data_IF_066757773286
#
_entry.id   IF_066757773286
#
_cell.length_a   1.000
_cell.length_b   1.000
_cell.length_c   1.000
_cell.angle_alpha   90.00
_cell.angle_beta   90.00
_cell.angle_gamma   90.00
#
_symmetry.space_group_name_H-M   'P 1'
#
loop_
_entity.id
_entity.type
_entity.pdbx_description
1 polymer ?
#
# COMPACT_ATOMS: atom_id res chain seq x y z
N UNK A 1 4.09 -2.43 -12.27
CA UNK A 1 4.26 -1.69 -10.28
C UNK A 1 3.42 -0.44 -10.59
N UNK A 2 3.33 -0.72 -9.09
CA UNK A 2 2.87 1.02 -8.81
C UNK A 2 2.76 0.95 -7.11
N UNK A 3 3.04 2.44 -7.12
CA UNK A 3 3.40 2.61 -5.28
C UNK A 3 2.45 4.24 -5.21
N UNK A 4 2.54 3.90 -3.58
CA UNK A 4 1.60 5.00 -3.06
C UNK A 4 2.83 5.90 -2.52
N UNK A 5 2.16 7.43 -2.61
CA UNK A 5 3.65 8.13 -2.12
C UNK A 5 2.83 9.16 -1.16
N UNK A 6 3.31 9.31 0.08
CA UNK A 6 2.96 10.80 0.49
C UNK A 6 3.78 11.62 0.42
N UNK A 7 3.77 13.20 -0.26
CA UNK A 7 4.93 14.15 -0.43
C UNK A 7 5.21 14.90 1.11
N UNK A 8 4.37 14.58 2.12
CA UNK A 8 4.36 15.53 3.42
C UNK A 8 5.68 14.39 3.53
N UNK A 9 6.49 15.19 4.42
CA UNK A 9 7.27 14.10 5.70
C UNK A 9 7.84 14.58 6.63
N UNK A 10 6.62 15.25 7.66
CA UNK A 10 6.24 15.56 8.61
C UNK A 10 5.77 14.09 9.22
N UNK A 11 5.88 14.01 10.49
CA UNK A 11 5.21 12.81 11.38
C UNK A 11 4.05 12.33 11.05
N UNK A 12 3.58 11.82 10.27
CA UNK A 12 1.90 11.06 10.45
C UNK A 12 0.78 11.46 11.29
N UNK A 13 -0.08 11.59 10.81
CA UNK A 13 -1.26 11.50 12.20
C UNK A 13 -2.28 10.34 11.79
N UNK A 14 -2.43 9.33 12.85
CA UNK A 14 -3.27 8.18 12.66
C UNK A 14 -4.36 8.02 13.34
N UNK A 15 -5.53 7.78 11.88
CA UNK A 15 -6.51 7.45 12.34
C UNK A 15 -6.65 6.03 13.61
N UNK A 16 -8.02 6.15 14.39
CA UNK A 16 -8.21 5.34 15.36
C UNK A 16 -8.75 4.09 14.60
N UNK A 17 -9.65 4.48 13.62
CA UNK A 17 -10.50 3.55 12.39
C UNK A 17 -10.02 3.69 10.91
N UNK A 18 -9.97 2.43 9.92
CA UNK A 18 -9.45 2.85 9.16
C UNK A 18 -10.70 3.02 8.24
N UNK A 19 -10.62 3.82 7.00
CA UNK A 19 -11.64 4.73 6.32
C UNK A 19 -12.37 3.07 5.42
N UNK A 20 -10.78 2.40 5.26
CA UNK A 20 -11.77 1.33 4.58
C UNK A 20 -12.72 0.15 4.40
N UNK A 21 -13.23 -0.23 3.47
CA UNK A 21 -14.19 -0.92 3.25
C UNK A 21 -14.02 -2.29 4.23
N UNK A 22 -14.74 -3.29 4.89
CA UNK A 22 -15.12 -4.53 5.33
C UNK A 22 -15.03 -5.65 4.36
N UNK A 23 -14.02 -6.48 3.70
CA UNK A 23 -14.32 -7.16 3.11
C UNK A 23 -14.46 -8.59 3.85
N UNK A 24 -14.84 -9.19 3.92
CA UNK A 24 -15.77 -10.42 4.48
C UNK A 24 -15.62 -10.07 5.69
N UNK A 25 -16.78 -9.24 6.27
CA UNK A 25 -16.80 -8.31 7.71
C UNK A 25 -15.26 -8.29 8.45
N UNK A 26 -14.42 -8.15 7.95
CA UNK A 26 -13.19 -7.71 8.34
C UNK A 26 -12.68 -7.11 8.59
N UNK A 27 -12.59 -5.80 9.76
CA UNK A 27 -12.43 -5.24 10.07
C UNK A 27 -10.67 -4.75 9.14
N UNK A 28 -10.90 -3.41 8.99
CA UNK A 28 -9.24 -3.77 8.17
C UNK A 28 -8.07 -2.72 9.24
N UNK A 29 -8.65 -1.94 10.18
CA UNK A 29 -8.49 -1.35 11.29
C UNK A 29 -7.21 -1.76 11.57
N UNK A 30 -6.19 -1.38 12.79
CA UNK A 30 -4.75 -1.82 13.55
C UNK A 30 -5.23 -1.05 14.30
N UNK A 31 -4.00 -1.00 15.37
CA UNK A 31 -3.86 -0.20 16.62
C UNK A 31 -2.47 0.67 16.15
N UNK A 32 -2.87 2.01 16.45
CA UNK A 32 -2.10 3.11 16.63
C UNK A 32 -0.23 2.58 16.97
N UNK A 33 -0.39 2.14 17.89
CA UNK A 33 0.82 1.26 18.43
C UNK A 33 1.35 -0.15 16.81
N UNK A 34 0.64 -0.57 16.34
CA UNK A 34 0.95 -1.32 15.13
C UNK A 34 1.56 -0.06 13.89
N UNK A 35 0.69 1.27 13.28
CA UNK A 35 1.13 1.59 12.88
C UNK A 35 2.29 2.67 12.65
N UNK A 36 2.15 2.95 14.13
CA UNK A 36 3.40 3.60 15.01
C UNK A 36 5.31 2.91 14.21
N UNK A 37 4.70 1.28 15.00
CA UNK A 37 6.01 0.27 14.80
C UNK A 37 6.23 0.01 13.54
N UNK A 38 5.32 0.08 12.60
CA UNK A 38 5.46 0.32 10.93
C UNK A 38 5.85 1.38 10.44
N UNK A 39 5.86 2.36 10.48
CA UNK A 39 6.11 4.00 10.26
C UNK A 39 7.68 4.01 9.97
N UNK A 40 7.84 4.13 8.66
CA UNK A 40 9.14 4.22 8.34
C UNK A 40 9.55 6.15 7.67
N UNK A 41 10.33 6.68 8.91
CA UNK A 41 10.58 8.51 8.11
C UNK A 41 11.35 8.76 7.03
N UNK A 42 11.40 9.97 6.48
CA UNK A 42 12.60 10.31 5.73
C UNK A 42 12.09 9.36 4.26
N UNK A 43 11.05 8.78 3.94
CA UNK A 43 10.91 8.15 2.77
C UNK A 43 9.42 8.48 2.25
N UNK A 44 9.28 9.54 1.16
CA UNK A 44 7.92 9.41 0.77
C UNK A 44 7.29 8.29 0.39
N UNK A 45 7.54 6.88 -0.06
CA UNK A 45 6.60 5.74 -0.18
C UNK A 45 6.32 5.02 0.46
N UNK A 46 5.25 4.52 0.84
CA UNK A 46 4.22 4.26 1.48
C UNK A 46 3.69 2.36 1.34
N UNK A 47 4.17 2.27 -0.08
CA UNK A 47 3.42 1.05 -0.80
C UNK A 47 3.96 0.76 -2.01
N UNK A 48 4.47 -0.42 -2.17
CA UNK A 48 5.07 -0.79 -3.59
C UNK A 48 4.10 -1.77 -3.82
N UNK A 49 3.19 -2.07 -4.93
CA UNK A 49 1.92 -3.19 -5.26
C UNK A 49 2.17 -3.42 -6.81
N UNK A 50 1.73 -4.92 -7.05
CA UNK A 50 1.47 -5.08 -8.18
C UNK A 50 0.24 -5.19 -8.79
N UNK A 51 0.13 -5.53 -10.19
CA UNK A 51 -0.47 -5.96 -11.21
C UNK A 51 0.24 -7.25 -11.89
N UNK A 52 -1.18 -7.72 -12.64
CA UNK A 52 -0.64 -8.54 -13.56
C UNK A 52 0.28 -9.64 -13.07
N UNK A 53 0.84 -10.12 -14.22
CA UNK A 53 1.49 -11.71 -13.63
C UNK A 53 1.24 -13.12 -14.11
N UNK A 54 1.95 -13.60 -14.20
CA UNK A 54 1.37 -15.21 -15.38
C UNK A 54 0.27 -15.90 -14.29
N UNK A 55 0.53 -15.97 -13.27
CA UNK A 55 -0.83 -16.20 -12.28
C UNK A 55 -2.52 -15.47 -11.97
N UNK A 56 -2.01 -13.92 -12.54
CA UNK A 56 -3.04 -13.05 -11.89
C UNK A 56 -3.30 -12.14 -13.36
N UNK A 57 -4.70 -12.26 -13.79
CA UNK A 57 -5.37 -11.41 -14.83
C UNK A 57 -5.75 -10.06 -14.19
N UNK A 58 -5.33 -9.77 -13.26
CA UNK A 58 -5.38 -8.33 -13.02
C UNK A 58 -4.51 -7.16 -13.71
N UNK A 59 -5.61 -6.25 -14.51
CA UNK A 59 -4.14 -4.98 -14.70
C UNK A 59 -4.39 -3.78 -13.94
N UNK A 60 -3.52 -3.35 -14.15
CA UNK A 60 -3.02 -1.88 -13.26
C UNK A 60 -4.36 -0.81 -13.07
N UNK A 61 -5.31 -1.02 -13.92
CA UNK A 61 -6.51 0.15 -13.57
C UNK A 61 -7.39 -1.08 -12.93
N UNK A 62 -7.71 -2.10 -12.87
CA UNK A 62 -8.51 -3.18 -11.46
C UNK A 62 -8.01 -3.29 -10.71
N UNK A 63 -6.79 -3.12 -10.36
CA UNK A 63 -6.14 -3.14 -9.21
C UNK A 63 -6.10 -2.47 -8.19
N UNK A 64 -5.77 -0.75 -9.30
CA UNK A 64 -5.86 0.43 -8.72
C UNK A 64 -7.21 1.06 -8.17
N UNK A 65 -7.98 0.08 -9.05
CA UNK A 65 -9.82 0.84 -9.44
C UNK A 65 -10.36 -0.03 -7.55
N UNK A 66 -9.67 -1.44 -7.28
CA UNK A 66 -10.27 -2.41 -6.13
C UNK A 66 -9.65 -1.74 -5.16
N UNK A 67 -8.36 -1.22 -4.99
CA UNK A 67 -7.44 -0.68 -3.82
C UNK A 67 -7.72 0.82 -3.71
N UNK A 68 -8.59 1.74 -4.41
CA UNK A 68 -8.95 3.09 -3.91
C UNK A 68 -10.54 2.72 -3.76
N UNK A 69 -11.60 1.78 -4.11
CA UNK A 69 -12.56 1.53 -3.56
C UNK A 69 -12.27 0.99 -2.06
N UNK A 70 -11.23 0.38 -2.02
CA UNK A 70 -11.61 -0.02 -0.44
C UNK A 70 -11.37 0.97 0.44
N UNK A 71 -10.03 1.44 0.31
CA UNK A 71 -9.86 2.85 0.81
C UNK A 71 -11.32 4.09 0.97
N UNK A 72 -12.05 4.10 0.17
CA UNK A 72 -13.36 4.83 0.43
C UNK A 72 -14.19 3.94 0.71
N UNK A 73 -14.45 3.04 1.54
CA UNK A 73 -15.57 2.54 2.63
C UNK A 73 -16.52 1.45 1.73
N UNK A 74 -16.11 0.78 0.71
CA UNK A 74 -16.89 -0.18 -0.12
C UNK A 74 -16.33 -1.12 -0.27
N UNK A 75 -17.01 -2.44 -0.46
CA UNK A 75 -16.55 -3.65 -0.19
C UNK A 75 -15.87 -3.62 -1.71
N UNK A 76 -14.62 -4.49 -1.66
CA UNK A 76 -13.72 -4.48 -2.74
C UNK A 76 -12.82 -5.65 -2.43
N UNK A 77 -12.43 -6.40 -3.21
CA UNK A 77 -11.55 -7.79 -3.03
C UNK A 77 -9.63 -7.20 -2.99
N UNK A 78 -9.63 -6.40 -1.82
CA UNK A 78 -8.42 -5.96 -1.43
C UNK A 78 -7.70 -6.11 0.03
N UNK A 79 -6.82 -6.38 0.57
CA UNK A 79 -6.58 -6.42 1.89
C UNK A 79 -5.16 -5.78 1.82
N UNK A 80 -4.04 -5.87 0.84
CA UNK A 80 -2.74 -5.42 0.89
C UNK A 80 -2.93 -3.70 0.96
N UNK A 81 -1.61 -3.21 1.64
CA UNK A 81 -1.19 -1.76 1.94
C UNK A 81 -2.82 -1.06 2.75
N UNK A 82 -3.44 -1.72 2.99
CA UNK A 82 -4.80 -1.33 4.13
C UNK A 82 -4.24 -0.15 5.32
N UNK A 83 -2.79 -0.16 5.85
CA UNK A 83 -2.44 0.67 6.92
C UNK A 83 -2.60 2.19 6.26
N UNK A 84 -2.35 2.53 4.94
CA UNK A 84 -2.76 3.79 4.60
C UNK A 84 -3.72 3.98 4.58
N UNK A 85 -4.71 3.73 4.87
CA UNK A 85 -6.21 3.64 4.89
C UNK A 85 -6.69 4.02 6.71
N UNK A 86 -5.33 4.53 7.49
CA UNK A 86 -5.48 5.03 8.76
C UNK A 86 -4.70 6.05 9.09
N UNK A 87 -4.28 6.64 7.89
CA UNK A 87 -3.38 8.24 7.47
C UNK A 87 -4.69 8.99 7.61
N UNK A 88 -4.31 10.34 8.41
CA UNK A 88 -5.41 11.26 8.63
C UNK A 88 -5.23 11.92 6.90
N UNK A 89 -4.31 12.03 6.66
CA UNK A 89 -4.45 13.12 4.95
C UNK A 89 -4.48 11.63 3.87
N UNK A 90 -5.14 10.24 3.61
CA UNK A 90 -4.96 9.55 3.22
C UNK A 90 -5.16 10.19 1.69
N UNK A 91 -6.34 10.87 1.73
CA UNK A 91 -7.15 11.53 0.74
C UNK A 91 -5.81 12.34 -0.64
N UNK A 92 -4.88 13.00 0.21
CA UNK A 92 -3.91 13.39 -0.47
C UNK A 92 -2.76 12.63 -0.97
N UNK A 93 -3.01 11.09 -0.93
CA UNK A 93 -1.87 10.24 -1.20
C UNK A 93 -1.56 10.06 -2.61
N UNK A 94 -0.44 9.96 -3.16
CA UNK A 94 -0.35 10.16 -5.08
C UNK A 94 -0.21 8.85 -4.90
N UNK A 95 -0.73 7.77 -6.54
CA UNK A 95 -0.34 6.63 -6.51
C UNK A 95 0.63 6.90 -8.31
N UNK A 96 1.81 6.50 -8.52
CA UNK A 96 2.66 6.44 -9.54
C UNK A 96 2.93 5.29 -9.98
N UNK A 97 2.77 4.99 -10.97
CA UNK A 97 3.30 3.29 -12.20
C UNK A 97 4.51 3.52 -12.48
N UNK A 98 4.81 2.13 -13.37
CA UNK A 98 5.79 1.85 -14.05
C UNK A 98 5.32 0.74 -14.98
N UNK A 99 5.14 1.01 -16.23
CA UNK A 99 5.30 -0.50 -16.65
C UNK A 99 6.44 -1.35 -16.56
N UNK A 100 6.22 -2.55 -16.36
CA UNK A 100 7.14 -3.67 -16.03
C UNK A 100 7.61 -5.18 -17.09
N UNK A 101 6.89 -4.82 -18.38
CA UNK A 101 7.16 -5.57 -19.33
C UNK A 101 8.62 -5.87 -19.86
N UNK A 102 8.89 -6.80 -20.34
CA UNK A 102 8.38 -8.17 -20.73
C UNK A 102 8.61 -8.99 -18.89
N UNK A 103 9.49 -8.42 -17.88
CA UNK A 103 9.63 -9.20 -16.27
C UNK A 103 8.54 -9.10 -15.75
N UNK A 104 8.32 -10.61 -14.85
CA UNK A 104 7.63 -11.08 -14.23
C UNK A 104 7.67 -9.80 -12.97
N UNK A 105 6.05 -9.24 -12.88
CA UNK A 105 5.92 -8.29 -12.04
C UNK A 105 5.92 -9.04 -10.38
N UNK A 106 5.69 -10.07 -9.93
CA UNK A 106 6.21 -10.20 -9.12
C UNK A 106 7.71 -10.76 -8.19
N UNK A 107 8.37 -10.44 -9.31
CA UNK A 107 9.84 -10.55 -9.43
C UNK A 107 10.46 -8.84 -8.79
N UNK A 108 9.66 -8.12 -9.83
CA UNK A 108 9.95 -6.74 -9.87
C UNK A 108 9.56 -6.01 -8.47
N UNK A 109 8.43 -7.10 -7.74
CA UNK A 109 7.83 -6.22 -6.36
C UNK A 109 8.64 -6.91 -5.57
N UNK A 110 9.49 -7.85 -5.46
CA UNK A 110 10.44 -8.34 -4.57
C UNK A 110 11.48 -7.45 -4.59
N UNK A 111 12.26 -7.30 -6.05
CA UNK A 111 13.06 -6.54 -5.92
C UNK A 111 13.46 -4.96 -5.24
N UNK A 112 11.84 -4.44 -5.84
CA UNK A 112 12.18 -3.32 -4.92
C UNK A 112 11.23 -3.01 -3.73
N UNK A 113 10.90 -3.89 -2.99
CA UNK A 113 10.81 -3.81 -1.78
C UNK A 113 12.39 -4.27 -0.55
N UNK A 114 12.88 -5.59 -1.79
CA UNK A 114 14.27 -6.11 -0.68
C UNK A 114 15.41 -4.57 -0.78
N UNK A 115 14.90 -3.90 -2.51
CA UNK A 115 15.91 -2.38 -2.36
C UNK A 115 15.31 -1.49 -1.30
N UNK A 116 13.95 -1.27 -0.97
CA UNK A 116 14.16 -0.29 0.07
C UNK A 116 14.39 -0.65 1.37
N UNK A 117 13.61 -2.33 1.60
CA UNK A 117 14.36 -2.40 2.71
C UNK A 117 16.18 -2.51 2.98
N UNK A 118 16.73 -2.62 2.40
CA UNK A 118 18.27 -2.54 2.18
C UNK A 118 18.70 -0.46 2.69
N UNK A 119 17.87 0.24 1.90
CA UNK A 119 18.15 1.58 2.21
C UNK A 119 17.63 1.88 3.62
N UNK A 120 16.26 1.60 3.81
CA UNK A 120 15.64 2.32 4.89
C UNK A 120 15.74 1.28 6.24
N UNK A 121 16.40 -0.30 6.28
CA UNK A 121 16.12 -1.28 7.56
C UNK A 121 14.84 -1.48 7.67
N UNK A 122 13.99 -1.53 6.53
CA UNK A 122 12.20 -2.11 7.57
C UNK A 122 11.45 -2.07 5.69
N UNK A 123 10.08 -2.44 5.49
CA UNK A 123 9.23 -2.41 4.57
C UNK A 123 8.91 -1.20 4.61
N UNK A 124 8.18 -0.95 3.61
CA UNK A 124 7.73 0.31 2.99
C UNK A 124 6.39 0.33 4.41
N UNK A 125 5.74 0.82 4.72
CA UNK A 125 4.77 1.51 5.78
C UNK A 125 3.82 0.30 5.61
N UNK A 126 2.92 -0.16 4.20
CA UNK A 126 1.73 -0.49 4.36
C UNK A 126 1.82 -1.88 3.79
N UNK A 127 3.44 -1.97 3.39
CA UNK A 127 4.07 -2.88 3.08
C UNK A 127 4.46 -4.27 3.70
N UNK A 128 3.38 -5.82 4.39
CA UNK A 128 3.83 -6.33 5.42
C UNK A 128 4.37 -8.00 4.80
N UNK A 129 4.71 -8.25 5.93
CA UNK A 129 5.79 -9.90 5.57
C UNK A 129 4.51 -10.57 5.69
N UNK A 130 4.93 -11.44 4.92
CA UNK A 130 3.52 -12.22 4.20
C UNK A 130 3.79 -13.55 5.33
#
# INVERSE_FOLDING_TARGET
>A
MYVVLRESMNSPEFLKTSTAGWPKDRDPSVTIKQLRKSWVPDTPVLYIGKAGGAKFKSTLRTRLSAYLRHGAGRRAAHWGGRYIWQLADSERLLFAWKATLPEEPRDVERGLILGFESGYGARPFANRVR
#
